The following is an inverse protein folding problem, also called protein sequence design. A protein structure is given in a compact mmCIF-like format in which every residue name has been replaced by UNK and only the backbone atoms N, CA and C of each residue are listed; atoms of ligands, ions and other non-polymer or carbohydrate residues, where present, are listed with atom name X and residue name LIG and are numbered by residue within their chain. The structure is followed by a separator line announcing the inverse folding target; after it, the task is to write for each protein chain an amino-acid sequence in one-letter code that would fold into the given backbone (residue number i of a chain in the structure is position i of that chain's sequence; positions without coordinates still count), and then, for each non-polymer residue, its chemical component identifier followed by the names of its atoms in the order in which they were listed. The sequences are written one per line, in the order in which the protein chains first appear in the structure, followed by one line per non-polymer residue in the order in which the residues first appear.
data_IF_313291320318
#
_entry.id   IF_313291320318
#
_cell.length_a   1.000
_cell.length_b   1.000
_cell.length_c   1.000
_cell.angle_alpha   90.00
_cell.angle_beta   90.00
_cell.angle_gamma   90.00
#
_symmetry.space_group_name_H-M   'P 1'
#
loop_
_entity.id
_entity.type
_entity.pdbx_description
1 polymer ?
#
# COMPACT_ATOMS: atom_id res chain seq x y z
N UNK A 1 -7.79 -17.19 -26.00
CA UNK A 1 -8.70 -17.30 -24.51
C UNK A 1 -8.36 -16.37 -23.28
N UNK A 2 -8.98 -14.89 -23.60
CA UNK A 2 -8.70 -13.69 -22.39
C UNK A 2 -9.11 -14.10 -21.21
N UNK A 3 -9.00 -14.94 -20.23
CA UNK A 3 -9.63 -14.86 -19.46
C UNK A 3 -9.27 -14.21 -18.25
N UNK A 4 -7.95 -13.33 -18.68
CA UNK A 4 -7.12 -12.71 -17.23
C UNK A 4 -7.61 -10.75 -17.61
N UNK A 5 -8.56 -10.56 -18.10
CA UNK A 5 -8.38 -9.37 -18.29
C UNK A 5 -9.94 -8.81 -16.98
N UNK A 6 -10.56 -9.89 -17.01
CA UNK A 6 -11.79 -8.74 -15.61
C UNK A 6 -11.17 -8.84 -13.98
N UNK A 7 -10.86 -7.69 -13.79
CA UNK A 7 -10.48 -7.14 -12.77
C UNK A 7 -11.83 -7.16 -11.74
N UNK A 8 -12.91 -7.54 -11.97
CA UNK A 8 -14.40 -6.82 -11.27
C UNK A 8 -14.00 -8.47 -9.76
N UNK A 9 -12.98 -9.05 -9.82
CA UNK A 9 -13.22 -9.86 -8.82
C UNK A 9 -13.08 -9.50 -7.20
N UNK A 10 -12.51 -8.61 -7.36
CA UNK A 10 -13.09 -7.34 -6.32
C UNK A 10 -14.48 -6.35 -6.02
N UNK A 11 -15.01 -6.01 -7.12
CA UNK A 11 -16.12 -5.33 -7.42
C UNK A 11 -17.22 -6.30 -6.84
N UNK A 12 -17.53 -7.48 -6.76
CA UNK A 12 -18.62 -8.49 -6.47
C UNK A 12 -18.41 -8.62 -5.21
N UNK A 13 -19.55 -7.94 -4.33
CA UNK A 13 -19.29 -8.12 -3.22
C UNK A 13 -20.45 -9.81 -2.75
N UNK A 14 -20.84 -10.49 -4.02
CA UNK A 14 -21.14 -12.46 -3.69
C UNK A 14 -20.21 -12.70 -4.72
N UNK A 15 -18.96 -13.37 -4.99
CA UNK A 15 -19.38 -15.01 -5.52
C UNK A 15 -19.83 -14.77 -6.99
N UNK A 16 -19.53 -15.17 -7.94
CA UNK A 16 -19.79 -16.08 -9.27
C UNK A 16 -19.37 -17.17 -9.98
N UNK A 17 -18.72 -17.33 -8.38
CA UNK A 17 -17.83 -18.83 -8.61
C UNK A 17 -17.45 -19.83 -7.28
N UNK A 18 -18.25 -19.51 -6.11
CA UNK A 18 -18.62 -19.92 -4.78
C UNK A 18 -19.81 -20.28 -4.73
N UNK A 19 -19.87 -21.78 -5.38
CA UNK A 19 -21.29 -22.42 -5.04
C UNK A 19 -21.56 -22.99 -3.60
N UNK A 20 -21.08 -22.31 -2.53
CA UNK A 20 -20.69 -22.86 -1.29
C UNK A 20 -21.63 -21.80 -0.54
N UNK A 21 -22.52 -22.78 0.27
CA UNK A 21 -23.46 -22.25 1.54
C UNK A 21 -23.49 -21.12 2.52
N UNK A 22 -22.14 -20.83 2.47
CA UNK A 22 -21.36 -20.13 3.32
C UNK A 22 -22.20 -18.68 3.83
N UNK A 23 -23.27 -18.19 2.96
CA UNK A 23 -24.02 -17.05 3.15
C UNK A 23 -23.40 -15.42 3.11
N UNK A 24 -23.72 -14.34 2.92
CA UNK A 24 -23.20 -13.39 2.11
C UNK A 24 -22.51 -12.44 3.48
N UNK A 25 -21.19 -12.61 3.20
CA UNK A 25 -19.72 -12.36 3.80
C UNK A 25 -20.26 -10.39 4.09
N UNK A 26 -19.69 -10.07 5.34
CA UNK A 26 -19.87 -8.63 6.11
C UNK A 26 -19.35 -7.98 4.94
N UNK A 27 -19.65 -7.01 4.77
CA UNK A 27 -18.81 -5.88 3.97
C UNK A 27 -17.46 -5.46 4.56
N UNK A 28 -16.67 -5.72 3.62
CA UNK A 28 -15.48 -5.05 3.69
C UNK A 28 -15.35 -3.80 3.73
N UNK A 29 -13.73 -2.93 4.45
CA UNK A 29 -13.45 -1.91 3.98
C UNK A 29 -13.73 -0.96 3.09
N UNK A 30 -13.51 -1.47 1.78
CA UNK A 30 -13.65 -1.05 0.15
C UNK A 30 -14.44 -0.80 0.10
N UNK A 31 -15.84 -1.39 0.65
CA UNK A 31 -17.34 -0.97 0.27
C UNK A 31 -17.62 0.39 0.93
N UNK A 32 -17.58 0.44 2.10
CA UNK A 32 -17.94 1.51 3.19
C UNK A 32 -17.35 3.21 2.33
N UNK A 33 -15.61 2.47 2.10
CA UNK A 33 -14.96 3.72 1.38
C UNK A 33 -15.35 4.22 -0.44
N UNK A 34 -16.46 2.89 -1.02
CA UNK A 34 -17.13 3.34 -2.18
C UNK A 34 -17.98 3.86 -1.68
N UNK A 35 -18.79 3.73 -0.94
CA UNK A 35 -19.98 4.64 -0.37
C UNK A 35 -19.89 6.11 -0.71
N UNK A 36 -19.10 6.03 0.92
CA UNK A 36 -18.50 7.14 0.90
C UNK A 36 -17.81 8.35 -0.10
N UNK A 37 -17.10 7.60 -1.17
CA UNK A 37 -16.55 8.42 -2.12
C UNK A 37 -17.92 8.73 -3.19
N UNK A 38 -19.00 7.59 -3.31
CA UNK A 38 -20.41 8.11 -3.82
C UNK A 38 -20.96 9.18 -3.28
N UNK A 39 -21.02 9.37 -2.20
CA UNK A 39 -22.04 10.43 -1.33
C UNK A 39 -20.94 11.68 -1.30
N UNK A 40 -19.94 11.54 -1.43
CA UNK A 40 -18.70 12.80 -1.55
C UNK A 40 -19.23 13.27 -2.89
N UNK A 41 -19.24 12.53 -3.89
CA UNK A 41 -19.12 13.32 -4.98
C UNK A 41 -20.42 13.59 -5.42
N UNK A 42 -21.62 13.15 -5.08
CA UNK A 42 -23.25 13.45 -4.70
C UNK A 42 -23.06 14.86 -4.75
N UNK A 43 -22.55 15.03 -3.30
CA UNK A 43 -22.55 16.29 -2.47
C UNK A 43 -21.74 17.47 -3.90
N UNK A 44 -20.72 17.08 -4.21
CA UNK A 44 -20.03 17.64 -4.47
C UNK A 44 -20.53 18.52 -5.95
N UNK A 45 -21.05 17.18 -6.47
CA UNK A 45 -22.28 17.74 -7.80
C UNK A 45 -23.07 18.58 -7.48
N UNK A 46 -23.96 18.43 -6.70
CA UNK A 46 -25.46 19.36 -6.57
C UNK A 46 -24.54 20.55 -5.86
N UNK A 47 -23.99 20.47 -5.15
CA UNK A 47 -23.48 22.23 -4.61
C UNK A 47 -22.38 22.80 -5.20
N UNK A 48 -22.07 22.11 -6.59
CA UNK A 48 -20.39 23.02 -7.13
C UNK A 48 -20.63 24.17 -7.17
N UNK A 49 -21.89 25.10 -7.59
CA UNK A 49 -21.72 26.32 -7.41
C UNK A 49 -21.68 27.17 -6.22
N UNK A 50 -22.37 27.00 -5.35
CA UNK A 50 -22.25 27.47 -3.92
C UNK A 50 -20.90 27.36 -3.12
N UNK A 51 -20.45 26.07 -3.20
CA UNK A 51 -19.46 25.91 -3.18
C UNK A 51 -18.07 26.45 -3.32
N UNK A 52 -18.31 26.93 -4.54
CA UNK A 52 -16.99 27.44 -5.40
C UNK A 52 -17.15 29.12 -4.97
N UNK A 53 -18.11 30.05 -4.99
CA UNK A 53 -18.58 31.25 -4.35
C UNK A 53 -17.90 31.59 -3.20
N UNK A 54 -18.49 30.66 -2.20
CA UNK A 54 -19.01 30.85 -0.53
C UNK A 54 -17.12 30.32 -0.19
N UNK A 55 -16.90 29.13 -0.58
CA UNK A 55 -16.01 27.71 0.15
C UNK A 55 -14.89 26.84 -0.62
N UNK A 56 -14.27 27.36 -2.04
CA UNK A 56 -13.83 26.53 -2.52
C UNK A 56 -12.54 25.80 -1.90
N UNK A 57 -12.05 25.97 -0.86
CA UNK A 57 -11.21 25.66 0.10
C UNK A 57 -11.68 24.10 0.51
N UNK A 58 -12.90 24.20 0.96
CA UNK A 58 -13.77 22.69 0.83
C UNK A 58 -13.73 22.10 -0.42
N UNK A 59 -14.06 22.60 -1.53
CA UNK A 59 -14.58 21.61 -2.83
C UNK A 59 -13.57 21.09 -3.15
N UNK A 60 -12.16 21.72 -3.11
CA UNK A 60 -10.67 21.20 -3.53
C UNK A 60 -10.41 20.30 -2.45
N UNK A 61 -10.65 20.40 -0.74
CA UNK A 61 -10.06 19.48 -0.09
C UNK A 61 -11.05 18.20 -0.19
N UNK A 62 -12.08 17.97 -0.74
CA UNK A 62 -12.76 16.76 -0.28
C UNK A 62 -12.63 16.02 -1.66
N UNK A 63 -12.18 16.51 -2.61
CA UNK A 63 -11.80 16.29 -4.07
C UNK A 63 -10.12 15.64 -4.23
N UNK A 64 -9.16 15.77 -2.99
CA UNK A 64 -8.33 15.70 -2.43
C UNK A 64 -6.85 16.72 -3.58
N UNK A 65 -7.57 17.58 -4.01
CA UNK A 65 -6.94 18.49 -4.91
C UNK A 65 -6.38 19.78 -4.18
N UNK A 66 -5.13 20.73 -4.75
CA UNK A 66 -4.84 21.43 -3.70
C UNK A 66 -5.58 22.79 -4.41
N UNK A 67 -5.33 23.86 -3.51
CA UNK A 67 -6.41 24.98 -3.81
C UNK A 67 -6.17 25.77 -5.07
N UNK A 68 -6.69 25.88 -5.84
CA UNK A 68 -6.00 26.63 -7.62
C UNK A 68 -5.96 28.45 -6.93
N UNK A 69 -4.51 28.79 -7.04
CA UNK A 69 -4.46 30.14 -6.84
C UNK A 69 -5.06 31.37 -7.08
N UNK A 70 -6.00 31.23 -7.73
CA UNK A 70 -7.32 32.17 -8.19
C UNK A 70 -8.08 32.37 -6.60
N UNK A 71 -8.08 31.06 -6.01
CA UNK A 71 -8.62 31.08 -4.48
C UNK A 71 -7.90 31.49 -3.54
N UNK A 72 -6.71 31.24 -4.05
CA UNK A 72 -6.09 31.42 -2.58
C UNK A 72 -5.93 32.94 -2.47
N UNK A 73 -6.07 33.40 -0.90
CA UNK A 73 -5.84 34.38 -0.47
C UNK A 73 -4.61 34.98 -0.82
N UNK A 74 -4.33 35.80 -1.78
CA UNK A 74 -2.26 36.47 -2.13
C UNK A 74 -2.22 37.33 -0.27
N UNK A 75 -1.52 36.31 0.07
CA UNK A 75 -0.80 36.92 1.29
C UNK A 75 -0.27 37.84 0.70
N UNK A 76 -0.38 39.05 1.48
CA UNK A 76 0.13 40.06 0.99
C UNK A 76 1.30 40.80 0.70
N UNK A 77 1.99 40.30 -0.47
CA UNK A 77 3.47 40.19 -0.60
C UNK A 77 3.63 41.55 -0.06
N UNK A 78 4.30 41.87 1.26
CA UNK A 78 4.68 42.92 1.14
C UNK A 78 6.01 43.35 0.69
N UNK A 79 6.05 44.26 -0.36
CA UNK A 79 6.84 44.85 -1.30
C UNK A 79 7.76 45.58 -0.55
N UNK A 80 8.15 44.30 0.36
CA UNK A 80 9.75 45.00 0.56
C UNK A 80 10.83 44.81 -0.15
N UNK A 81 11.58 45.94 -0.60
CA UNK A 81 12.90 45.96 -1.27
C UNK A 81 14.18 45.08 -1.17
N UNK A 82 14.32 44.48 -2.15
CA UNK A 82 14.92 42.90 -1.97
C UNK A 82 16.15 43.06 -1.18
N UNK A 83 16.66 44.70 -0.92
CA UNK A 83 17.78 44.68 0.53
C UNK A 83 17.06 44.99 1.58
N UNK A 84 15.80 44.99 1.84
CA UNK A 84 14.74 45.12 3.10
C UNK A 84 14.50 43.13 4.03
N UNK A 85 15.56 42.31 2.95
CA UNK A 85 15.04 41.13 3.55
C UNK A 85 16.09 40.81 4.92
N UNK A 86 16.01 40.48 5.69
CA UNK A 86 16.88 40.58 7.01
C UNK A 86 16.50 39.11 7.47
N UNK A 87 17.33 38.18 7.17
CA UNK A 87 16.76 36.68 7.56
C UNK A 87 16.38 37.07 9.04
N UNK A 88 15.68 36.03 9.74
CA UNK A 88 14.37 35.97 10.95
C UNK A 88 15.88 35.71 11.81
N UNK A 89 17.02 34.42 11.38
CA UNK A 89 18.12 34.66 12.27
C UNK A 89 19.26 35.84 13.03
N UNK A 90 19.26 36.86 11.79
CA UNK A 90 19.55 37.90 12.13
C UNK A 90 18.95 39.14 13.10
N UNK A 91 17.28 38.78 13.18
CA UNK A 91 16.72 39.62 13.95
C UNK A 91 16.52 39.56 15.37
N UNK A 92 17.40 37.91 15.79
CA UNK A 92 17.45 37.31 17.52
C UNK A 92 19.17 38.21 17.79
N UNK A 93 18.61 38.47 19.04
CA UNK A 93 19.98 38.69 19.61
C UNK A 93 20.90 37.26 19.82
N UNK A 94 22.32 37.49 20.04
CA UNK A 94 22.96 36.52 19.92
C UNK A 94 23.25 35.23 21.19
N UNK A 95 22.37 35.55 21.95
CA UNK A 95 21.79 34.67 22.82
C UNK A 95 20.59 33.72 22.54
N UNK A 96 19.59 33.84 21.99
CA UNK A 96 18.75 33.74 21.42
C UNK A 96 18.56 32.62 20.37
N UNK A 97 19.77 33.03 19.43
CA UNK A 97 20.36 32.88 18.45
C UNK A 97 20.92 31.00 18.67
N UNK A 98 22.03 31.34 20.03
CA UNK A 98 22.70 30.31 20.48
C UNK A 98 21.43 28.94 20.96
N UNK A 99 20.70 29.31 21.74
CA UNK A 99 20.15 28.56 22.00
C UNK A 99 18.85 28.00 20.70
N UNK A 100 18.07 28.69 19.81
CA UNK A 100 17.70 28.15 18.95
C UNK A 100 18.88 26.97 18.28
N UNK A 101 19.69 27.09 18.20
CA UNK A 101 20.98 26.13 17.64
C UNK A 101 21.27 25.23 18.44
N UNK A 102 21.16 25.27 19.15
CA UNK A 102 21.44 23.82 20.78
C UNK A 102 19.95 23.09 20.68
N UNK A 103 18.81 23.30 20.60
CA UNK A 103 17.76 22.70 20.34
C UNK A 103 17.67 22.61 18.93
N UNK A 104 18.17 22.70 17.56
CA UNK A 104 18.18 22.49 16.44
C UNK A 104 19.05 20.97 16.70
N UNK A 105 20.24 21.01 17.18
CA UNK A 105 20.81 20.28 17.33
C UNK A 105 21.06 18.82 18.38
N UNK A 106 19.56 19.10 19.14
CA UNK A 106 19.74 18.14 20.09
C UNK A 106 18.06 17.61 19.14
N UNK A 107 17.28 18.13 18.38
CA UNK A 107 16.63 17.75 17.57
C UNK A 107 17.27 16.46 16.75
N UNK A 108 17.96 17.10 16.25
CA UNK A 108 18.70 16.59 14.94
C UNK A 108 19.14 14.91 15.91
N UNK A 109 19.86 14.89 16.75
CA UNK A 109 20.61 14.42 17.22
C UNK A 109 19.23 13.20 17.56
N UNK A 110 18.60 13.53 18.48
CA UNK A 110 17.45 12.54 18.76
C UNK A 110 16.44 11.91 17.42
N UNK A 111 16.80 12.75 16.52
CA UNK A 111 15.46 11.77 15.28
C UNK A 111 16.74 11.28 14.68
N UNK A 112 18.06 11.65 14.61
CA UNK A 112 19.00 10.46 14.00
C UNK A 112 19.24 9.11 14.71
N UNK A 113 18.70 9.50 15.92
CA UNK A 113 18.50 8.03 17.65
C UNK A 113 17.67 7.44 16.98
N UNK A 114 16.17 7.85 16.78
CA UNK A 114 14.84 7.23 16.11
C UNK A 114 15.36 6.38 15.36
N UNK A 115 15.87 7.20 14.04
CA UNK A 115 16.13 6.99 13.17
C UNK A 115 17.15 5.51 12.69
N UNK A 116 17.86 5.71 13.63
CA UNK A 116 18.94 4.46 14.01
C UNK A 116 18.17 2.98 14.45
N UNK A 117 17.34 3.50 15.69
CA UNK A 117 17.27 2.68 16.67
C UNK A 117 16.09 1.54 15.58
N UNK A 118 15.19 2.33 14.38
CA UNK A 118 13.80 1.91 13.69
C UNK A 118 14.96 1.02 12.40
N UNK A 119 15.93 1.06 12.13
CA UNK A 119 16.76 0.78 10.83
C UNK A 119 17.57 -1.09 11.38
N UNK A 120 17.60 -0.58 13.24
CA UNK A 120 18.23 -1.90 13.81
C UNK A 120 17.08 -2.66 13.85
N UNK A 121 15.73 -2.35 14.29
CA UNK A 121 14.66 -3.12 14.40
C UNK A 121 14.29 -3.84 13.39
N UNK A 122 13.99 -3.08 12.04
CA UNK A 122 14.01 -3.23 10.64
C UNK A 122 15.01 -4.45 10.21
N UNK A 123 16.53 -4.71 10.72
CA UNK A 123 17.19 -5.60 10.32
C UNK A 123 16.93 -6.75 10.91
N UNK A 124 16.61 -6.71 12.56
CA UNK A 124 16.08 -7.75 13.25
C UNK A 124 14.94 -8.48 12.66
N UNK A 125 13.93 -7.86 12.65
CA UNK A 125 12.65 -7.91 11.80
C UNK A 125 12.58 -9.19 10.48
N UNK A 126 13.97 -8.67 9.67
CA UNK A 126 14.36 -9.16 8.20
C UNK A 126 15.20 -10.36 8.86
N UNK A 127 16.24 -10.52 9.53
CA UNK A 127 16.79 -11.96 9.79
C UNK A 127 15.97 -13.05 10.30
N UNK A 128 14.92 -12.36 11.15
CA UNK A 128 13.73 -13.42 11.70
C UNK A 128 13.18 -14.13 10.72
N UNK A 129 12.81 -12.99 9.96
CA UNK A 129 11.88 -13.67 8.78
C UNK A 129 12.45 -14.45 7.51
N UNK A 130 13.80 -14.23 7.01
CA UNK A 130 14.91 -15.03 6.41
C UNK A 130 15.13 -16.42 6.95
N UNK A 131 15.19 -16.36 8.43
CA UNK A 131 15.44 -17.80 9.48
C UNK A 131 14.21 -18.55 8.82
N UNK A 132 13.09 -17.89 9.12
CA UNK A 132 11.52 -18.70 9.14
C UNK A 132 11.26 -19.04 7.68
N UNK A 133 11.42 -18.17 6.37
CA UNK A 133 11.57 -18.87 5.51
C UNK A 133 12.66 -20.25 5.13
N UNK A 134 13.62 -20.14 5.66
CA UNK A 134 14.90 -20.99 5.14
C UNK A 134 14.37 -21.99 5.89
N UNK A 135 13.96 -21.83 7.26
CA UNK A 135 13.24 -23.19 7.90
C UNK A 135 12.21 -23.76 7.34
N UNK A 136 11.46 -23.42 6.91
CA UNK A 136 10.13 -23.83 5.79
C UNK A 136 10.56 -24.49 4.82
N UNK A 137 11.69 -23.19 3.88
CA UNK A 137 12.04 -24.15 2.90
C UNK A 137 12.64 -25.56 2.65
N UNK A 138 13.34 -25.93 4.11
CA UNK A 138 14.01 -27.00 4.49
C UNK A 138 13.20 -27.77 4.65
N UNK A 139 11.99 -27.40 5.58
CA UNK A 139 11.24 -28.83 6.03
C UNK A 139 10.35 -29.06 4.54
N UNK A 140 10.13 -28.40 3.98
CA UNK A 140 9.57 -28.53 2.45
C UNK A 140 10.11 -29.58 1.47
N UNK A 141 11.81 -29.47 1.50
CA UNK A 141 12.36 -31.13 0.63
C UNK A 141 12.01 -31.61 1.74
N UNK A 142 11.74 -31.92 2.24
CA UNK A 142 11.25 -33.55 3.29
C UNK A 142 9.81 -33.51 3.46
N UNK A 143 9.12 -32.90 3.77
CA UNK A 143 7.36 -33.16 4.05
C UNK A 143 6.80 -31.85 2.91
N UNK A 144 6.29 -32.53 1.96
CA UNK A 144 5.61 -31.93 1.47
C UNK A 144 3.57 -32.85 1.23
N UNK A 145 2.74 -32.07 0.83
CA UNK A 145 1.25 -32.16 0.91
C UNK A 145 1.34 -33.00 -0.10
N UNK A 146 0.89 -34.34 -0.02
CA UNK A 146 -0.07 -35.32 -0.73
C UNK A 146 -0.78 -35.30 -1.17
N UNK A 147 -1.08 -35.51 -2.54
CA UNK A 147 -2.65 -35.57 -3.20
C UNK A 147 -2.68 -37.01 -2.67
N UNK A 148 -3.80 -37.60 -1.89
CA UNK A 148 -4.49 -38.57 -1.83
C UNK A 148 -4.81 -39.42 -2.94
N UNK A 149 -5.17 -38.88 -4.12
CA UNK A 149 -5.50 -39.70 -5.06
C UNK A 149 -4.46 -39.41 -6.25
N UNK A 150 -3.70 -38.98 -5.81
CA UNK A 150 -2.16 -39.32 -7.03
C UNK A 150 -1.08 -40.40 -6.21
N UNK A 151 -0.55 -41.35 -6.89
CA UNK A 151 0.79 -41.98 -6.73
C UNK A 151 1.91 -41.17 -6.52
N UNK A 152 2.52 -41.22 -5.13
CA UNK A 152 3.46 -40.63 -4.31
C UNK A 152 5.45 -40.67 -5.38
N UNK A 153 4.37 -42.14 -6.19
CA UNK A 153 6.07 -41.97 -7.26
C UNK A 153 5.78 -41.51 -8.66
N UNK A 154 5.01 -40.67 -8.97
CA UNK A 154 4.38 -39.99 -10.30
C UNK A 154 5.97 -39.29 -10.60
N UNK A 155 5.71 -40.40 -12.12
CA UNK A 155 7.37 -39.62 -12.89
C UNK A 155 8.58 -39.91 -12.48
N UNK A 156 8.46 -41.23 -11.29
CA UNK A 156 9.99 -41.44 -10.15
C UNK A 156 10.12 -43.00 -11.13
N UNK A 157 11.71 -43.38 -11.27
CA UNK A 157 12.13 -44.28 -11.79
C UNK A 157 11.35 -45.56 -10.79
N UNK A 158 10.86 -46.45 -10.90
CA UNK A 158 9.79 -47.50 -9.85
C UNK A 158 8.42 -47.53 -9.67
N UNK A 159 8.17 -46.00 -10.03
CA UNK A 159 6.93 -45.87 -10.17
C UNK A 159 6.05 -47.16 -10.87
N UNK A 160 4.89 -47.38 -9.72
CA UNK A 160 3.84 -48.54 -10.40
C UNK A 160 2.82 -48.75 -11.21
N UNK A 161 3.45 -47.20 -12.12
CA UNK A 161 2.08 -46.53 -13.43
C UNK A 161 3.15 -46.76 -15.01
N UNK A 162 4.08 -47.44 -14.44
CA UNK A 162 5.08 -46.96 -16.02
C UNK A 162 4.70 -48.26 -17.01
N UNK A 163 3.66 -48.88 -16.97
CA UNK A 163 2.72 -49.62 -17.84
C UNK A 163 1.65 -48.74 -18.68
N UNK A 164 1.01 -47.81 -18.24
CA UNK A 164 -0.02 -46.56 -18.52
C UNK A 164 1.09 -45.94 -19.86
N UNK A 165 2.58 -45.82 -19.61
CA UNK A 165 3.12 -44.97 -21.20
C UNK A 165 3.14 -45.79 -22.25
N UNK A 166 1.76 -45.31 -23.23
CA UNK A 166 2.22 -46.12 -24.51
C UNK A 166 3.07 -45.87 -25.17
N UNK A 167 3.46 -47.35 -25.32
CA UNK A 167 5.05 -47.27 -26.05
C UNK A 167 5.27 -46.95 -27.27
N UNK A 168 6.01 -46.21 -27.75
CA UNK A 168 6.32 -45.60 -29.26
C UNK A 168 5.49 -46.52 -30.61
N UNK A 169 6.56 -48.07 -29.81
CA UNK A 169 6.52 -48.99 -31.46
C UNK A 169 5.73 -50.36 -30.60
N UNK A 170 4.95 -50.61 -31.67
CA UNK A 170 4.20 -51.77 -31.03
C UNK A 170 5.57 -52.95 -31.69
N UNK A 171 5.62 -54.41 -31.09
CA UNK A 171 6.70 -54.99 -31.40
C UNK A 171 5.71 -56.03 -31.93
N UNK A 172 4.95 -56.53 -31.51
CA UNK A 172 4.00 -57.41 -31.83
C UNK A 172 1.91 -57.20 -32.65
N UNK A 173 2.14 -57.66 -33.52
CA UNK A 173 0.45 -57.53 -34.03
C UNK A 173 -0.80 -58.80 -33.48
#
# INVERSE_FOLDING_TARGET
MTWRNKRDHINNYTCKWRISKLGKTNPNHQYFSRLLKKETNDYLISNKEYLLANKPEIYYSMKGQKLPKKYQQKQGVSITPVNAFVPPQSKLSKNELREQLNKEAEERKCKAQKESELRQENKRKEMIKQRNQNAYAREQSYIHWVDPYTPINHNKLGSSQAWKIEKKYKYYD
#
